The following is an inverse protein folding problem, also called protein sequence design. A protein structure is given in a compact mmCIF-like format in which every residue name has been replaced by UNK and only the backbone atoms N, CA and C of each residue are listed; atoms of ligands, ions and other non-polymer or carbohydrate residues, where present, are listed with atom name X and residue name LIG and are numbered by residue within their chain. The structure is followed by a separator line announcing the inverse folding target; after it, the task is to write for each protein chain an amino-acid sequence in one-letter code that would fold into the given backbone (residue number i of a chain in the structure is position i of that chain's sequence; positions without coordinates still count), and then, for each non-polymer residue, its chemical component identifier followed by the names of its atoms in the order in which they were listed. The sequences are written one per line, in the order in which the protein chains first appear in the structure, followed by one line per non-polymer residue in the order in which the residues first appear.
data_IF_257371596183
#
_entry.id   IF_257371596183
#
_cell.length_a   1.000
_cell.length_b   1.000
_cell.length_c   1.000
_cell.angle_alpha   90.00
_cell.angle_beta   90.00
_cell.angle_gamma   90.00
#
_symmetry.space_group_name_H-M   'P 1'
#
loop_
_entity.id
_entity.type
_entity.pdbx_description
1 polymer ?
#
# COMPACT_ATOMS: atom_id res chain seq x y z
N UNK A 1 19.79 6.98 -10.84
CA UNK A 1 18.72 7.66 -10.68
C UNK A 1 18.50 6.63 -8.89
N UNK A 2 18.59 7.09 -7.60
CA UNK A 2 17.97 6.80 -6.84
C UNK A 2 16.60 6.86 -6.68
N UNK A 3 15.73 5.88 -6.97
CA UNK A 3 13.98 6.48 -6.71
C UNK A 3 13.98 6.03 -5.20
N UNK A 4 13.03 7.35 -4.46
CA UNK A 4 12.61 7.36 -2.76
C UNK A 4 11.29 6.09 -3.61
N UNK A 5 11.52 5.30 -2.07
CA UNK A 5 10.31 4.30 -2.04
C UNK A 5 8.56 5.19 -2.81
N UNK A 6 8.83 6.27 -2.06
CA UNK A 6 7.40 6.94 -1.98
C UNK A 6 7.41 7.94 -3.32
N UNK A 7 7.99 7.89 -4.70
CA UNK A 7 8.65 8.87 -5.67
C UNK A 7 7.96 6.94 -6.89
N UNK A 8 8.60 5.91 -6.14
CA UNK A 8 7.86 4.94 -6.94
C UNK A 8 6.72 4.45 -6.93
N UNK A 9 5.62 5.22 -5.50
CA UNK A 9 4.50 4.27 -5.29
C UNK A 9 3.38 5.52 -5.72
N UNK A 10 3.88 7.08 -6.25
CA UNK A 10 3.34 7.78 -6.73
C UNK A 10 2.20 7.70 -7.72
N UNK A 11 2.58 7.05 -8.84
CA UNK A 11 2.36 6.78 -9.86
C UNK A 11 1.14 5.13 -9.87
N UNK A 12 1.19 4.52 -8.94
CA UNK A 12 0.66 3.24 -9.04
C UNK A 12 -1.05 4.29 -8.26
N UNK A 13 -1.36 5.26 -7.43
CA UNK A 13 -2.16 5.81 -6.82
C UNK A 13 -3.54 5.34 -7.52
N UNK A 14 -4.56 5.02 -7.43
CA UNK A 14 -5.65 4.29 -8.06
C UNK A 14 -5.60 3.21 -8.36
N UNK A 15 -4.15 2.13 -8.40
CA UNK A 15 -4.29 0.79 -8.79
C UNK A 15 -4.49 -0.11 -7.78
N UNK A 16 -4.82 -1.35 -8.34
CA UNK A 16 -4.59 -2.55 -7.08
C UNK A 16 -3.28 -2.77 -6.76
N UNK A 17 -2.99 -2.67 -5.45
CA UNK A 17 -1.45 -3.02 -4.90
C UNK A 17 -1.41 -4.12 -4.03
N UNK A 18 -0.57 -5.06 -3.87
CA UNK A 18 -0.24 -5.98 -2.87
C UNK A 18 0.67 -5.68 -2.25
N UNK A 19 0.42 -5.11 -0.81
CA UNK A 19 1.56 -4.87 0.16
C UNK A 19 1.54 -5.45 1.49
N UNK A 20 3.17 -6.27 1.70
CA UNK A 20 3.39 -6.95 2.43
C UNK A 20 3.98 -5.82 3.61
N UNK A 21 3.24 -6.12 4.89
CA UNK A 21 3.61 -5.74 6.00
C UNK A 21 4.13 -6.07 7.29
N UNK A 22 5.13 -5.77 8.06
CA UNK A 22 5.39 -6.36 9.39
C UNK A 22 4.37 -5.80 10.50
N UNK A 23 3.94 -4.80 10.63
CA UNK A 23 3.21 -4.00 11.31
C UNK A 23 2.26 -4.69 12.74
N UNK A 24 1.81 -5.86 11.97
CA UNK A 24 0.91 -6.68 12.90
C UNK A 24 1.68 -8.28 12.81
N UNK A 25 2.55 -8.52 12.98
CA UNK A 25 3.12 -9.70 12.78
C UNK A 25 3.05 -10.78 11.12
N UNK A 26 3.61 -9.74 10.51
CA UNK A 26 3.29 -10.47 8.80
C UNK A 26 2.02 -10.59 8.46
N UNK A 27 1.86 -9.33 7.31
CA UNK A 27 -0.04 -9.38 6.56
C UNK A 27 0.59 -9.16 5.13
N UNK A 28 -0.62 -9.91 5.03
CA UNK A 28 -0.61 -9.16 3.35
C UNK A 28 -1.89 -8.34 3.05
N UNK A 29 -1.82 -6.74 2.57
CA UNK A 29 -3.17 -6.39 2.65
C UNK A 29 -2.93 -5.88 0.57
N UNK A 30 -4.04 -6.80 0.19
CA UNK A 30 -4.57 -6.37 -1.11
C UNK A 30 -5.57 -5.63 -1.36
N UNK A 31 -5.41 -4.27 -1.84
CA UNK A 31 -6.35 -2.95 -2.07
C UNK A 31 -5.88 -2.23 -3.37
N UNK A 32 -7.15 -1.00 -2.92
CA UNK A 32 -6.00 -0.17 -4.04
C UNK A 32 -5.64 0.92 -3.02
N UNK A 33 -4.45 1.37 -3.93
CA UNK A 33 -3.86 2.32 -3.35
C UNK A 33 -4.55 3.65 -3.31
N UNK A 34 -4.83 4.53 -2.47
CA UNK A 34 -5.45 5.39 -2.08
C UNK A 34 -4.72 6.82 -2.20
N UNK A 35 -3.54 6.66 -1.24
CA UNK A 35 -2.23 7.89 -1.31
C UNK A 35 -1.34 7.57 -0.47
N UNK A 36 -0.06 8.39 -1.21
CA UNK A 36 0.96 8.33 -1.10
C UNK A 36 1.54 9.59 0.03
N UNK A 37 1.70 8.97 1.19
CA UNK A 37 2.20 10.50 2.40
C UNK A 37 3.73 10.33 2.59
N UNK A 38 3.73 11.14 3.25
CA UNK A 38 5.46 10.96 3.89
C UNK A 38 6.54 10.03 3.96
N UNK A 39 5.68 9.32 5.04
CA UNK A 39 6.08 8.27 5.92
C UNK A 39 4.84 7.03 5.60
N UNK A 40 4.00 7.13 4.94
CA UNK A 40 2.99 6.13 4.85
C UNK A 40 2.60 6.09 3.77
N UNK A 41 2.25 5.28 3.67
CA UNK A 41 0.84 4.65 2.36
C UNK A 41 -0.50 4.11 3.06
N UNK A 42 -1.73 4.84 2.03
CA UNK A 42 -3.17 4.57 2.53
C UNK A 42 -3.62 3.57 1.44
N UNK A 43 -4.26 2.52 1.89
CA UNK A 43 -4.76 1.47 0.84
C UNK A 43 -6.18 0.98 1.50
N UNK A 44 -7.41 0.68 0.40
CA UNK A 44 -8.51 0.76 0.96
C UNK A 44 -8.78 -0.50 -0.18
N UNK A 45 -9.52 -1.26 0.61
CA UNK A 45 -9.81 -2.71 0.31
C UNK A 45 -11.52 -2.75 0.84
N UNK A 46 -12.52 -3.50 -0.06
CA UNK A 46 -13.67 -4.29 0.68
C UNK A 46 -13.36 -5.30 1.32
N UNK A 47 -14.55 -5.78 2.63
CA UNK A 47 -14.15 -6.85 3.27
C UNK A 47 -15.60 -6.82 3.93
N UNK A 48 -16.30 -7.93 3.60
CA UNK A 48 -17.73 -8.14 4.21
C UNK A 48 -18.47 -6.97 3.78
N UNK A 49 -18.38 -6.50 2.46
CA UNK A 49 -19.06 -5.19 2.12
C UNK A 49 -19.25 -4.13 2.80
N UNK A 50 -18.00 -3.68 3.19
CA UNK A 50 -17.73 -2.23 3.97
C UNK A 50 -16.37 -2.35 3.27
N UNK A 51 -16.09 -0.32 2.97
CA UNK A 51 -14.60 -0.01 2.51
C UNK A 51 -14.10 -0.23 3.54
N UNK A 52 -12.68 -0.50 3.95
CA UNK A 52 -11.58 -0.20 5.30
C UNK A 52 -10.46 -0.14 4.13
N UNK A 53 -9.91 1.15 5.30
CA UNK A 53 -8.45 1.92 4.78
C UNK A 53 -7.44 1.78 5.78
N UNK A 54 -6.49 1.40 5.35
CA UNK A 54 -4.88 1.04 6.35
C UNK A 54 -4.39 1.95 6.23
N UNK A 55 -3.86 2.89 6.94
CA UNK A 55 -2.40 3.47 7.15
C UNK A 55 -1.38 2.40 7.24
N UNK A 56 -0.44 2.53 6.28
CA UNK A 56 1.21 1.59 6.63
C UNK A 56 2.16 2.45 6.28
N UNK A 57 2.60 2.31 7.26
CA UNK A 57 4.51 3.19 7.36
C UNK A 57 5.34 2.77 6.58
N UNK A 58 6.06 3.33 5.93
CA UNK A 58 7.45 2.98 5.32
C UNK A 58 8.42 1.95 5.80
N UNK A 59 8.30 2.19 7.09
CA UNK A 59 9.47 1.67 7.90
C UNK A 59 8.72 0.31 8.43
N UNK A 60 7.71 -0.14 8.09
CA UNK A 60 6.85 -1.83 8.24
C UNK A 60 6.67 -2.25 7.13
N UNK A 61 7.02 -1.33 5.77
CA UNK A 61 6.75 -2.48 4.26
C UNK A 61 8.07 -3.18 4.19
N UNK A 62 7.88 -4.04 3.94
CA UNK A 62 8.33 -5.19 3.34
C UNK A 62 8.58 -5.30 1.87
N UNK A 63 7.68 -5.52 1.45
CA UNK A 63 7.54 -5.23 -0.68
C UNK A 63 5.90 -4.93 -0.83
N UNK A 64 6.10 -4.52 -1.99
CA UNK A 64 4.86 -3.65 -2.86
C UNK A 64 4.83 -4.58 -3.91
N UNK A 65 3.69 -4.69 -4.51
CA UNK A 65 3.44 -5.20 -6.25
C UNK A 65 2.48 -4.38 -6.41
N UNK A 66 2.40 -3.80 -7.53
CA UNK A 66 1.22 -3.85 -8.58
C UNK A 66 0.60 -4.67 -9.18
N UNK A 67 -0.76 -4.68 -8.54
CA UNK A 67 -1.78 -5.67 -9.32
C UNK A 67 -1.90 -5.21 -11.04
N UNK A 68 -1.49 -5.70 -12.22
CA UNK A 68 -2.05 -4.80 -13.43
C UNK A 68 -3.59 -5.75 -12.86
N UNK A 69 -4.28 -4.45 -14.22
CA UNK A 69 -6.13 -4.67 -14.07
C UNK A 69 -6.01 -6.13 -15.00
#
# INVERSE_FOLDING_TARGET
MATTLSGDLIPLIGSEVTVVTNAFGQLAVIGQLVRVGNDYILVSFEDSGFTYEIRIFYANIVYVHANPP
#
